data_IF_116366050084
#
_entry.id   IF_116366050084
#
_cell.length_a   1.000
_cell.length_b   1.000
_cell.length_c   1.000
_cell.angle_alpha   90.00
_cell.angle_beta   90.00
_cell.angle_gamma   90.00
#
_symmetry.space_group_name_H-M   'P 1'
#
loop_
_entity.id
_entity.type
_entity.pdbx_description
1 polymer ?
#
# COMPACT_ATOMS: atom_id res chain seq x y z
N UNK A 1 -18.24 -5.76 7.32
CA UNK A 1 -17.83 -5.23 6.48
C UNK A 1 -17.83 -5.53 4.94
N UNK A 2 -18.50 -4.82 4.03
CA UNK A 2 -18.88 -5.23 2.44
C UNK A 2 -17.62 -4.57 1.93
N UNK A 3 -17.47 -5.09 0.72
CA UNK A 3 -16.00 -4.64 -0.15
C UNK A 3 -16.49 -3.35 -0.80
N UNK A 4 -15.17 -2.26 -0.23
CA UNK A 4 -15.13 -0.90 -0.74
C UNK A 4 -15.43 -0.82 -2.23
N UNK A 5 -15.85 0.73 -2.50
CA UNK A 5 -15.86 1.06 -3.71
C UNK A 5 -14.79 1.31 -4.59
N UNK A 6 -14.93 0.80 -5.68
CA UNK A 6 -13.35 1.25 -6.71
C UNK A 6 -12.94 2.44 -6.57
N UNK A 7 -11.94 2.27 -6.22
CA UNK A 7 -11.22 3.53 -6.23
C UNK A 7 -9.95 3.97 -6.90
N UNK A 8 -9.75 4.60 -8.35
CA UNK A 8 -8.24 5.05 -8.64
C UNK A 8 -7.09 5.72 -8.06
N UNK A 9 -6.14 5.88 -8.29
CA UNK A 9 -5.05 6.37 -7.49
C UNK A 9 -5.39 7.50 -7.69
N UNK A 10 -5.57 8.38 -8.82
CA UNK A 10 -6.14 9.61 -8.70
C UNK A 10 -7.13 10.61 -7.82
N UNK A 11 -8.00 9.98 -7.66
CA UNK A 11 -9.16 10.05 -6.62
C UNK A 11 -9.54 9.59 -5.08
N UNK A 12 -7.58 8.82 -4.41
CA UNK A 12 -7.71 8.18 -3.42
C UNK A 12 -6.55 8.35 -2.64
N UNK A 13 -6.65 8.79 -1.11
CA UNK A 13 -5.93 9.10 -0.46
C UNK A 13 -4.96 7.93 -0.39
N UNK A 14 -3.78 7.92 -0.18
CA UNK A 14 -2.81 7.05 0.18
C UNK A 14 -1.74 7.11 1.17
N UNK A 15 -1.25 6.13 2.36
CA UNK A 15 -0.83 6.18 3.50
C UNK A 15 0.70 5.53 3.46
N UNK A 16 2.14 6.21 3.08
CA UNK A 16 3.07 5.39 3.17
C UNK A 16 4.00 5.92 4.21
N UNK A 17 5.35 5.22 5.09
CA UNK A 17 6.36 6.30 5.57
C UNK A 17 7.22 6.54 4.57
N UNK A 18 7.20 8.28 4.55
CA UNK A 18 7.76 9.12 3.15
C UNK A 18 9.52 8.93 3.92
N UNK A 19 9.96 8.73 4.88
CA UNK A 19 11.22 8.83 5.78
C UNK A 19 12.03 7.46 4.64
N UNK A 20 11.27 6.41 4.24
CA UNK A 20 12.36 5.37 4.25
C UNK A 20 12.39 5.05 2.72
N UNK A 21 11.84 5.93 1.75
CA UNK A 21 11.85 6.09 0.33
C UNK A 21 12.83 7.22 -0.05
N UNK A 22 13.50 7.42 -1.50
CA UNK A 22 13.79 8.30 -2.10
C UNK A 22 13.00 9.32 -2.58
N UNK A 23 13.24 10.74 -2.67
CA UNK A 23 12.22 11.79 -2.40
C UNK A 23 11.51 11.48 -3.82
N UNK A 24 11.94 11.44 -5.24
CA UNK A 24 11.61 11.13 -6.57
C UNK A 24 10.49 10.28 -6.39
N UNK A 25 10.35 9.29 -5.72
CA UNK A 25 9.47 8.30 -5.62
C UNK A 25 8.31 8.93 -4.88
N UNK A 26 8.56 9.51 -4.19
CA UNK A 26 7.60 10.30 -2.75
C UNK A 26 6.58 11.46 -3.60
N UNK A 27 7.63 12.20 -4.16
CA UNK A 27 6.80 13.11 -5.01
C UNK A 27 6.00 12.36 -6.43
N UNK A 28 6.62 11.60 -6.78
CA UNK A 28 5.49 10.91 -8.25
C UNK A 28 4.51 10.19 -7.25
N UNK A 29 4.61 9.35 -6.21
CA UNK A 29 3.01 9.08 -5.14
C UNK A 29 2.29 10.39 -4.89
N UNK A 30 3.09 11.25 -4.45
CA UNK A 30 2.33 12.53 -4.20
C UNK A 30 1.09 13.29 -5.61
N UNK A 31 2.09 13.15 -6.48
CA UNK A 31 1.34 13.82 -8.28
C UNK A 31 0.54 13.12 -8.31
N UNK A 32 0.72 11.36 -8.25
CA UNK A 32 -0.24 10.98 -8.90
C UNK A 32 -1.46 10.34 -8.26
N UNK A 33 -1.95 11.00 -6.71
CA UNK A 33 -2.89 10.56 -5.71
C UNK A 33 -3.76 11.58 -5.53
N UNK A 34 -4.97 11.53 -4.84
CA UNK A 34 -5.86 12.57 -4.80
C UNK A 34 -4.72 13.30 -3.25
N UNK A 35 -4.45 12.40 -2.18
CA UNK A 35 -3.23 13.16 -1.32
C UNK A 35 -2.64 12.34 -0.68
N UNK A 36 -2.02 12.25 0.33
CA UNK A 36 -1.52 11.41 1.31
C UNK A 36 -1.73 11.89 3.05
N UNK A 37 -1.89 10.84 3.27
CA UNK A 37 -1.97 10.97 4.93
C UNK A 37 -1.12 9.58 5.66
N UNK A 38 -0.71 9.89 6.76
CA UNK A 38 -0.54 8.66 7.44
C UNK A 38 -0.78 8.54 9.30
N UNK A 39 -1.50 7.26 9.41
CA UNK A 39 -1.87 7.46 10.73
C UNK A 39 -0.65 6.81 11.47
N UNK A 40 0.04 6.13 11.28
CA UNK A 40 1.50 5.38 11.96
C UNK A 40 1.26 4.40 12.25
N UNK A 41 0.49 3.50 12.10
CA UNK A 41 0.49 2.04 12.55
C UNK A 41 -0.37 1.25 11.61
N UNK A 42 0.44 0.02 11.50
CA UNK A 42 0.23 -0.04 9.72
C UNK A 42 -1.39 -1.04 9.90
N UNK A 43 -1.40 -1.68 10.82
CA UNK A 43 -2.71 -2.30 11.44
C UNK A 43 -3.94 -1.02 10.84
N UNK A 44 -3.95 0.18 11.08
CA UNK A 44 -4.75 0.94 11.30
C UNK A 44 -4.69 1.66 9.95
N UNK A 45 -3.93 1.95 9.49
CA UNK A 45 -3.87 2.36 8.00
C UNK A 45 -4.20 0.99 7.05
N UNK A 46 -4.06 -0.08 7.04
CA UNK A 46 -4.90 -0.89 6.56
C UNK A 46 -5.80 -1.15 6.27
N UNK A 47 -6.50 -1.04 8.11
CA UNK A 47 -8.04 -0.14 7.72
C UNK A 47 -8.64 0.44 6.96
N UNK A 48 -7.79 1.61 7.34
CA UNK A 48 -8.69 2.97 5.92
C UNK A 48 -8.84 2.17 4.82
N UNK A 49 -7.62 1.02 4.17
CA UNK A 49 -8.13 0.37 2.81
C UNK A 49 -9.27 -0.44 3.00
N UNK A 50 -9.59 -1.08 3.92
CA UNK A 50 -10.33 -2.06 3.88
C UNK A 50 -11.93 -1.60 4.36
N UNK A 51 -11.86 0.07 4.38
CA UNK A 51 -13.29 0.82 4.60
C UNK A 51 -13.23 1.80 3.67
N UNK A 52 -12.40 2.00 2.57
CA UNK A 52 -12.53 3.00 1.74
C UNK A 52 -12.24 4.10 1.44
N UNK A 53 -11.66 4.61 2.44
CA UNK A 53 -11.16 5.67 3.01
C UNK A 53 -10.05 6.04 2.70
N UNK A 54 -8.72 5.29 2.36
CA UNK A 54 -7.17 4.78 1.62
C UNK A 54 -7.45 3.75 0.18
N UNK A 55 -6.60 4.59 -0.57
CA UNK A 55 -6.67 3.95 -1.90
C UNK A 55 -5.89 2.69 -1.98
N UNK A 56 -4.34 2.50 -1.10
CA UNK A 56 -3.44 2.47 -0.65
C UNK A 56 -2.80 2.41 0.75
N UNK A 57 -2.46 1.32 1.61
CA UNK A 57 -0.82 1.18 2.32
C UNK A 57 -0.15 0.37 2.10
N UNK A 58 1.24 1.19 2.70
CA UNK A 58 2.37 0.71 1.79
C UNK A 58 3.44 0.37 3.27
N UNK A 59 4.38 -0.61 3.47
CA UNK A 59 5.03 -0.88 4.77
C UNK A 59 6.26 -1.59 3.74
N UNK A 60 7.17 -1.28 3.52
CA UNK A 60 8.86 -1.48 2.90
C UNK A 60 9.41 -2.25 3.93
N UNK A 61 9.01 -2.43 5.06
CA UNK A 61 9.87 -3.63 5.98
C UNK A 61 9.11 -4.44 6.94
N UNK A 62 7.75 -4.50 6.55
CA UNK A 62 6.73 -5.20 7.93
C UNK A 62 7.18 -6.56 8.63
N UNK A 63 6.93 -6.59 9.56
CA UNK A 63 7.07 -8.39 10.11
C UNK A 63 5.71 -8.89 10.15
N UNK A 64 5.44 -10.32 10.34
CA UNK A 64 4.36 -11.06 10.45
C UNK A 64 3.42 -10.30 10.99
N UNK A 65 3.84 -10.20 12.11
CA UNK A 65 2.76 -9.63 13.08
C UNK A 65 2.06 -7.96 12.51
N UNK A 66 2.79 -7.47 12.30
CA UNK A 66 2.45 -6.49 11.52
C UNK A 66 1.54 -6.31 10.32
N UNK A 67 1.58 -7.57 9.54
CA UNK A 67 0.26 -7.61 8.64
C UNK A 67 -0.29 -8.98 8.61
N UNK A 68 -0.30 -9.93 9.84
CA UNK A 68 -0.92 -11.37 9.95
C UNK A 68 -2.82 -10.56 9.89
N UNK A 69 -3.11 -9.85 10.41
CA UNK A 69 -4.31 -9.78 10.09
C UNK A 69 -5.15 -9.44 8.58
N UNK A 70 -4.14 -8.62 7.88
CA UNK A 70 -5.05 -8.37 6.96
C UNK A 70 -5.12 -9.07 5.68
N UNK A 71 -4.19 -10.43 6.03
CA UNK A 71 -4.91 -11.32 4.74
C UNK A 71 -6.12 -11.93 4.63
N UNK A 72 -6.96 -12.26 5.82
CA UNK A 72 -8.02 -12.48 5.60
C UNK A 72 -9.03 -11.35 5.01
N UNK A 73 -8.64 -10.04 5.44
CA UNK A 73 -9.71 -8.87 5.06
C UNK A 73 -9.47 -9.12 3.64
N UNK A 74 -8.02 -8.68 2.90
CA UNK A 74 -8.28 -8.53 1.86
C UNK A 74 -8.74 -9.83 0.79
N UNK A 75 -8.84 -11.07 1.35
CA UNK A 75 -9.22 -12.23 1.14
C UNK A 75 -11.25 -11.40 0.74
N UNK A 76 -11.52 -11.45 2.08
CA UNK A 76 -12.99 -11.40 2.16
C UNK A 76 -13.60 -9.71 1.47
N UNK A 77 -13.10 -9.04 1.71
CA UNK A 77 -13.42 -7.83 1.13
C UNK A 77 -12.68 -7.34 -0.24
N UNK A 78 -12.34 -8.75 -1.41
CA UNK A 78 -11.56 -8.26 -2.65
C UNK A 78 -10.52 -7.07 -2.71
N UNK A 79 -9.74 -7.11 -1.87
CA UNK A 79 -8.61 -5.72 -2.04
C UNK A 79 -7.72 -6.58 -2.39
N UNK A 80 -6.32 -6.26 -2.74
CA UNK A 80 -5.35 -6.44 -3.13
C UNK A 80 -4.11 -6.73 -2.01
N UNK A 81 -3.52 -7.46 -1.71
CA UNK A 81 -2.62 -7.66 -0.62
C UNK A 81 -1.58 -8.24 -1.30
N UNK A 82 -0.12 -7.95 -1.21
CA UNK A 82 0.64 -8.68 -2.26
C UNK A 82 2.30 -8.06 -1.95
N UNK A 83 3.47 -8.25 -2.09
CA UNK A 83 4.68 -8.09 -2.18
C UNK A 83 4.56 -6.47 -3.18
N UNK A 84 5.55 -5.83 -2.91
CA UNK A 84 5.66 -4.63 -4.20
C UNK A 84 6.49 -5.56 -5.15
N UNK A 85 6.65 -6.54 -5.63
CA UNK A 85 6.94 -7.11 -6.62
C UNK A 85 5.31 -7.67 -7.43
N UNK A 86 4.36 -7.69 -7.03
CA UNK A 86 2.96 -8.75 -6.93
C UNK A 86 3.00 -9.87 -6.64
N UNK A 87 3.73 -10.42 -5.58
CA UNK A 87 3.53 -11.73 -5.18
C UNK A 87 2.79 -11.85 -4.35
N UNK A 88 2.46 -13.25 -3.68
CA UNK A 88 2.12 -13.88 -2.53
C UNK A 88 3.11 -13.26 -1.43
N UNK A 89 2.63 -12.85 0.18
CA UNK A 89 3.53 -12.49 0.92
C UNK A 89 3.70 -13.73 1.77
N UNK A 90 4.59 -14.45 2.50
CA UNK A 90 5.28 -15.19 3.04
C UNK A 90 4.52 -14.86 4.73
N UNK A 91 3.20 -15.34 5.12
CA UNK A 91 3.09 -14.97 6.39
C UNK A 91 3.74 -15.05 7.66
N UNK A 92 4.98 -16.12 7.46
CA UNK A 92 5.17 -16.26 8.26
C UNK A 92 6.48 -15.64 8.37
N UNK A 93 6.91 -15.05 7.36
CA UNK A 93 8.38 -13.85 7.07
C UNK A 93 8.08 -12.14 6.90
N UNK A 94 7.11 -12.17 6.37
CA UNK A 94 6.64 -10.79 5.78
C UNK A 94 7.85 -10.46 4.65
N UNK A 95 7.09 -9.69 4.07
CA UNK A 95 8.03 -9.05 3.21
C UNK A 95 7.38 -7.34 3.03
N UNK A 96 8.13 -6.69 1.84
CA UNK A 96 8.23 -5.37 1.65
C UNK A 96 6.55 -5.32 1.00
N UNK A 97 5.32 -4.61 1.25
CA UNK A 97 3.98 -4.77 0.91
C UNK A 97 3.14 -3.80 0.81
N UNK A 98 2.15 -4.00 0.20
CA UNK A 98 1.24 -3.34 0.06
C UNK A 98 -0.09 -3.84 -0.08
N UNK A 99 -1.18 -2.92 0.96
CA UNK A 99 -2.49 -3.42 0.66
C UNK A 99 -2.95 -2.18 0.02
N UNK A 100 -4.34 -2.72 -0.90
CA UNK A 100 -4.65 -1.65 -1.81
C UNK A 100 -5.98 -2.08 -2.63
N UNK A 101 -6.64 -1.14 -2.76
CA UNK A 101 -8.16 -1.55 -3.51
C UNK A 101 -7.81 -1.77 -4.74
N UNK A 102 -8.27 -2.74 -4.87
CA UNK A 102 -8.35 -3.42 -6.81
C UNK A 102 -8.16 -2.53 -7.83
N UNK A 103 -8.72 -1.13 -7.56
CA UNK A 103 -8.62 -0.24 -9.02
C UNK A 103 -7.16 0.62 -8.91
N UNK A 104 -6.40 0.74 -8.15
CA UNK A 104 -5.16 1.46 -8.02
C UNK A 104 -4.33 0.62 -7.63
N UNK A 105 -4.00 -0.31 -7.10
CA UNK A 105 -3.00 -1.19 -7.15
C UNK A 105 -1.54 -1.72 -7.48
N UNK A 106 -2.33 -1.69 -9.33
CA UNK A 106 -0.96 -1.79 -10.52
C UNK A 106 -0.50 -0.48 -10.33
N UNK A 107 -1.32 0.75 -10.51
CA UNK A 107 -0.77 2.05 -10.22
C UNK A 107 0.38 2.45 -9.14
N UNK A 108 -0.08 2.16 -8.21
CA UNK A 108 0.62 2.21 -7.11
C UNK A 108 2.25 1.26 -7.60
N UNK A 109 1.91 -0.24 -7.75
CA UNK A 109 2.92 -0.83 -7.91
C UNK A 109 3.83 -0.80 -9.46
N UNK A 110 3.86 -0.01 -10.01
CA UNK A 110 4.44 0.74 -11.14
C UNK A 110 5.33 2.12 -10.93
N UNK A 111 4.24 3.13 -9.86
CA UNK A 111 5.41 4.01 -9.50
C UNK A 111 6.22 3.70 -8.56
N UNK A 112 6.24 2.73 -7.86
CA UNK A 112 7.42 2.42 -6.78
C UNK A 112 8.34 1.11 -7.14
N UNK A 113 8.04 0.73 -8.84
CA UNK A 113 9.16 0.28 -9.19
C UNK A 113 9.86 1.25 -10.43
N UNK A 114 9.10 1.98 -10.94
CA UNK A 114 10.11 3.09 -12.10
C UNK A 114 11.32 3.14 -11.14
N UNK A 115 11.72 3.78 -12.19
CA UNK A 115 13.04 4.98 -12.10
C UNK A 115 14.35 4.40 -11.52
N UNK A 116 14.14 2.92 -10.88
CA UNK A 116 15.10 2.46 -10.15
C UNK A 116 14.86 1.69 -8.63
N UNK A 117 13.52 2.16 -8.61
CA UNK A 117 12.75 1.38 -7.74
C UNK A 117 12.60 2.53 -6.48
N UNK A 118 11.95 2.29 -5.35
CA UNK A 118 11.69 3.21 -4.29
C UNK A 118 12.50 3.58 -3.21
N UNK A 119 13.79 2.86 -3.09
CA UNK A 119 14.80 2.75 -1.79
C UNK A 119 15.99 4.01 -2.23
N UNK A 120 16.38 4.24 -0.91
CA UNK A 120 17.10 5.76 -0.76
C UNK A 120 18.10 5.17 -1.43
N UNK A 121 18.57 6.25 -2.27
CA UNK A 121 20.11 6.56 -2.81
C UNK A 121 21.02 6.66 -1.68
N UNK A 122 22.31 5.80 -2.40
CA UNK A 122 23.14 6.15 -1.22
C UNK A 122 23.99 7.37 -1.18
#
# INVERSE_FOLDING_TARGET
MEEPPSLKLEDAIISFNAQVMNLDTVQDLFDASFSYRLVGACGLDSMRVAKGQFGAHINTNPKPWDIAAQFLFAELLNLKMTTLDGKAIDHLKGAPFIISNKACHETVLKILNANGGYQKYR
#
